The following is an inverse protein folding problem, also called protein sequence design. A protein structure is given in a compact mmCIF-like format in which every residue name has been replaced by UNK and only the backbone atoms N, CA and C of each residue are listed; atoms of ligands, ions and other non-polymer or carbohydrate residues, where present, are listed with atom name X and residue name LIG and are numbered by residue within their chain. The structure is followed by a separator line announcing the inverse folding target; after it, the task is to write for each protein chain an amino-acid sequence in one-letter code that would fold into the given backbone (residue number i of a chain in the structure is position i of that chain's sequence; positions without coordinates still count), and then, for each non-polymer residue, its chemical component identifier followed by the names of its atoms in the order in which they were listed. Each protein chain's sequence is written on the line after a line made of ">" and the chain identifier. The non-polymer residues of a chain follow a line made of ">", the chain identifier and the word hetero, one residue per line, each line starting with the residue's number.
data_IF_893600097919
#
_entry.id   IF_893600097919
#
_cell.length_a   1.000
_cell.length_b   1.000
_cell.length_c   1.000
_cell.angle_alpha   90.00
_cell.angle_beta   90.00
_cell.angle_gamma   90.00
#
_symmetry.space_group_name_H-M   'P 1'
#
loop_
_entity.id
_entity.type
_entity.pdbx_description
1 polymer ?
#
# COMPACT_ATOMS: atom_id res chain seq x y z
N UNK A 1 11.22 0.20 -2.43
CA UNK A 1 11.13 -1.03 -1.92
C UNK A 1 11.57 -2.27 -1.43
N UNK A 2 12.35 -3.07 -2.56
CA UNK A 2 12.44 -4.49 -1.90
C UNK A 2 13.79 -4.33 -0.93
N UNK A 3 14.50 -3.66 -1.51
CA UNK A 3 15.81 -3.03 -0.51
C UNK A 3 15.75 -2.96 0.91
N UNK A 4 14.54 -2.41 1.14
CA UNK A 4 14.15 -1.97 3.22
C UNK A 4 13.03 -3.13 3.23
N UNK A 5 13.14 -4.28 2.38
CA UNK A 5 12.01 -5.40 3.40
C UNK A 5 14.06 -6.52 3.47
N UNK A 6 14.81 -5.73 3.06
CA UNK A 6 16.24 -7.15 3.27
C UNK A 6 17.16 -6.45 4.61
N UNK A 7 17.14 -5.28 5.19
CA UNK A 7 18.11 -4.99 6.38
C UNK A 7 16.24 -4.85 7.20
N UNK A 8 17.17 -4.84 8.89
CA UNK A 8 15.98 -4.64 9.91
C UNK A 8 16.08 -3.02 10.22
N UNK A 9 14.93 -2.21 10.81
CA UNK A 9 15.02 -1.03 10.88
C UNK A 9 15.06 -0.71 12.12
N UNK A 10 15.34 -2.12 12.87
CA UNK A 10 16.21 -1.47 14.25
C UNK A 10 17.77 -1.07 14.64
N UNK A 11 18.86 -1.54 13.62
CA UNK A 11 20.20 -1.60 13.05
C UNK A 11 20.24 -0.32 11.85
N UNK A 12 18.78 -0.21 11.40
CA UNK A 12 19.76 0.60 10.24
C UNK A 12 18.24 1.48 9.65
N UNK A 13 18.33 2.72 9.70
CA UNK A 13 17.99 4.42 9.15
C UNK A 13 17.16 4.13 7.80
N UNK A 14 16.47 3.07 7.29
CA UNK A 14 16.15 2.61 5.91
C UNK A 14 15.64 3.99 4.91
N UNK A 15 15.13 4.86 5.91
CA UNK A 15 14.57 6.59 5.32
C UNK A 15 15.79 6.73 4.57
N UNK A 16 17.09 7.49 5.75
CA UNK A 16 18.37 7.47 5.12
C UNK A 16 18.89 6.83 4.20
N UNK A 17 19.25 5.55 4.22
CA UNK A 17 20.33 4.61 3.71
C UNK A 17 19.67 4.13 2.51
N UNK A 18 18.29 4.97 2.01
CA UNK A 18 17.45 4.27 0.61
C UNK A 18 17.30 5.47 0.01
N UNK A 19 17.23 6.87 0.60
CA UNK A 19 17.25 7.77 -0.02
C UNK A 19 15.36 8.15 -0.40
N UNK A 20 14.86 8.09 0.71
CA UNK A 20 13.26 7.40 0.39
C UNK A 20 12.69 9.22 0.82
N UNK A 21 12.23 9.66 -0.49
CA UNK A 21 11.68 11.16 -0.36
C UNK A 21 10.05 10.12 0.80
N UNK A 22 10.15 11.58 2.15
CA UNK A 22 9.41 11.63 2.71
C UNK A 22 7.98 12.84 2.68
N UNK A 23 7.04 13.09 2.78
CA UNK A 23 6.13 14.27 2.95
C UNK A 23 5.17 14.07 4.10
N UNK A 24 4.78 14.87 4.94
CA UNK A 24 3.87 15.27 5.96
C UNK A 24 2.39 14.73 5.87
N UNK A 25 2.01 13.53 6.99
CA UNK A 25 0.57 13.28 6.61
C UNK A 25 -0.36 14.40 7.42
N UNK A 26 -1.73 14.18 7.00
CA UNK A 26 -2.24 15.24 7.50
C UNK A 26 -3.27 15.20 8.52
N UNK A 27 -3.47 13.46 8.94
CA UNK A 27 -4.14 13.13 10.14
C UNK A 27 -3.58 12.77 11.40
N UNK A 28 -2.42 11.96 11.06
CA UNK A 28 -1.18 11.28 12.04
C UNK A 28 0.07 11.79 11.99
N UNK A 29 1.11 11.82 12.89
CA UNK A 29 2.72 12.45 13.15
C UNK A 29 3.47 11.52 12.24
N UNK A 30 2.97 10.05 11.41
CA UNK A 30 4.07 9.05 11.07
C UNK A 30 4.20 9.90 9.42
N UNK A 31 4.84 10.22 8.90
CA UNK A 31 4.82 10.78 7.12
C UNK A 31 4.93 9.21 6.64
N UNK A 32 4.22 10.11 5.20
CA UNK A 32 3.93 9.29 3.85
C UNK A 32 5.17 9.40 2.93
N UNK A 33 5.15 8.51 2.08
CA UNK A 33 6.43 8.16 1.45
C UNK A 33 5.96 9.39 0.08
N UNK A 34 6.38 10.17 -0.49
CA UNK A 34 6.10 11.49 -1.57
C UNK A 34 6.07 10.84 -3.04
N UNK A 35 6.75 9.83 -3.34
CA UNK A 35 6.26 9.13 -4.38
C UNK A 35 5.37 7.50 -4.37
N UNK A 36 4.82 7.69 -3.60
CA UNK A 36 4.03 6.23 -3.52
C UNK A 36 2.71 6.61 -4.26
N UNK A 37 2.23 6.03 -5.48
CA UNK A 37 1.00 6.11 -5.89
C UNK A 37 -0.41 6.35 -5.29
N UNK A 38 -0.70 5.61 -3.68
CA UNK A 38 -1.32 5.86 -3.09
C UNK A 38 -0.72 5.52 -1.67
N UNK A 39 -1.18 6.14 -0.48
CA UNK A 39 -0.97 5.84 0.33
C UNK A 39 -2.26 6.45 2.00
N UNK A 40 -2.16 5.22 2.98
CA UNK A 40 -3.17 5.01 4.05
C UNK A 40 -2.43 5.32 4.51
N UNK A 41 -3.48 6.38 5.72
CA UNK A 41 -3.05 7.08 7.38
C UNK A 41 -3.99 6.42 7.68
N UNK A 42 -3.66 5.17 9.07
CA UNK A 42 -4.12 4.80 9.91
C UNK A 42 -4.03 4.89 11.28
N UNK A 43 -4.58 4.84 12.25
CA UNK A 43 -4.68 4.62 13.65
C UNK A 43 -4.88 3.02 14.05
N UNK A 44 -4.21 2.99 15.03
CA UNK A 44 -3.91 1.57 15.25
C UNK A 44 -4.82 1.52 16.27
N UNK A 45 -5.86 0.18 15.79
CA UNK A 45 -6.82 -0.32 16.84
C UNK A 45 -6.74 -1.18 17.82
N UNK A 46 -6.15 -2.28 16.85
CA UNK A 46 -5.61 -3.46 17.78
C UNK A 46 -4.55 -4.14 17.35
N UNK A 47 -3.78 -4.93 18.32
CA UNK A 47 -2.64 -5.61 17.50
C UNK A 47 -2.94 -7.15 18.83
N UNK A 48 -3.03 -8.02 17.74
CA UNK A 48 -3.21 -9.44 17.65
C UNK A 48 -2.18 -10.14 18.05
N UNK A 49 -1.33 -10.29 19.25
CA UNK A 49 -0.23 -12.22 18.70
C UNK A 49 -0.86 -13.08 18.09
N UNK A 50 -0.03 -13.56 16.32
CA UNK A 50 -0.66 -14.58 16.21
C UNK A 50 0.76 -15.71 15.54
N UNK A 51 1.13 -16.40 16.48
CA UNK A 51 2.44 -17.54 16.43
C UNK A 51 3.01 -16.47 16.56
N UNK A 52 4.08 -16.85 15.88
CA UNK A 52 5.18 -15.74 15.53
C UNK A 52 5.35 -14.60 14.62
N UNK A 53 4.12 -13.88 14.81
CA UNK A 53 3.64 -12.65 13.98
C UNK A 53 2.61 -11.67 14.98
N UNK A 54 2.57 -10.36 14.56
CA UNK A 54 2.11 -9.30 15.10
C UNK A 54 0.69 -9.18 13.71
N UNK A 55 -0.39 -9.57 14.19
CA UNK A 55 -1.27 -9.00 13.55
C UNK A 55 -1.87 -7.41 13.98
N UNK A 56 -1.95 -6.38 13.10
CA UNK A 56 -1.76 -4.86 13.18
C UNK A 56 -3.57 -4.42 12.65
N UNK A 57 -4.43 -3.72 13.01
CA UNK A 57 -5.72 -3.28 12.43
C UNK A 57 -5.56 -2.42 12.70
N UNK A 58 -5.93 -1.38 11.52
CA UNK A 58 -5.56 0.19 11.39
C UNK A 58 -7.38 0.46 10.90
N UNK A 59 -7.30 1.88 11.70
CA UNK A 59 -8.56 2.33 10.94
C UNK A 59 -7.86 3.91 9.86
N UNK A 60 -8.32 3.46 8.75
CA UNK A 60 -7.84 4.36 7.84
C UNK A 60 -8.56 5.96 8.07
N UNK A 61 -7.98 6.61 8.54
CA UNK A 61 -8.71 8.31 8.66
C UNK A 61 -8.36 9.39 7.54
N UNK A 62 -7.28 8.81 6.59
CA UNK A 62 -7.44 9.76 5.48
C UNK A 62 -6.20 8.94 4.51
N UNK A 63 -6.69 9.18 3.24
CA UNK A 63 -6.28 8.78 1.80
C UNK A 63 -5.54 9.66 1.08
N UNK A 64 -4.44 9.15 0.26
CA UNK A 64 -3.69 9.97 -0.49
C UNK A 64 -3.97 8.85 -1.56
N UNK A 65 -3.55 9.93 -2.87
CA UNK A 65 -3.63 8.74 -4.22
C UNK A 65 -3.10 10.02 -5.00
N UNK A 66 -2.37 9.21 -5.84
CA UNK A 66 -1.79 10.15 -6.87
C UNK A 66 -2.97 10.30 -8.26
N UNK A 67 -3.79 11.36 -8.50
CA UNK A 67 -5.10 11.89 -9.50
C UNK A 67 -4.40 10.97 -10.52
N UNK A 68 -3.31 11.21 -11.04
CA UNK A 68 -2.79 10.07 -12.75
C UNK A 68 -3.00 8.54 -12.19
N UNK A 69 -2.82 8.21 -11.55
CA UNK A 69 -2.88 6.94 -10.63
C UNK A 69 -4.46 6.21 -10.65
N UNK A 70 -5.36 6.94 -10.32
CA UNK A 70 -6.74 6.75 -9.80
C UNK A 70 -7.57 6.84 -11.33
N UNK A 71 -8.61 6.15 -11.44
CA UNK A 71 -9.38 6.56 -12.37
C UNK A 71 -10.80 6.16 -11.45
N UNK A 72 -11.65 6.89 -11.63
CA UNK A 72 -13.48 6.73 -11.04
C UNK A 72 -13.10 6.08 -9.78
N UNK A 73 -11.67 6.17 -8.77
CA UNK A 73 -11.98 6.22 -7.54
C UNK A 73 -11.25 4.74 -7.71
N UNK A 74 -10.72 3.47 -8.57
CA UNK A 74 -9.98 2.98 -8.78
C UNK A 74 -8.62 3.33 -8.95
N UNK A 75 -7.29 2.38 -8.32
CA UNK A 75 -6.40 2.42 -8.96
C UNK A 75 -6.26 2.10 -10.28
N UNK A 76 -5.64 2.49 -11.41
CA UNK A 76 -5.72 2.72 -12.68
C UNK A 76 -4.79 1.45 -13.25
N UNK A 77 -4.92 0.25 -13.49
CA UNK A 77 -3.64 -0.67 -14.07
C UNK A 77 -3.11 -0.37 -15.53
N UNK A 78 -3.77 0.57 -15.94
CA UNK A 78 -2.86 1.06 -17.30
C UNK A 78 -1.41 2.23 -16.63
N UNK A 79 -2.15 2.71 -15.37
CA UNK A 79 -0.92 3.67 -15.06
C UNK A 79 -0.32 3.13 -13.84
N UNK A 80 -0.18 2.15 -13.14
CA UNK A 80 0.05 1.66 -12.15
C UNK A 80 0.44 -0.01 -12.19
N UNK A 81 2.05 -0.13 -12.09
CA UNK A 81 2.06 -1.38 -12.03
C UNK A 81 2.12 -2.09 -10.43
N UNK A 82 0.88 -2.68 -9.98
CA UNK A 82 0.90 -3.13 -8.82
C UNK A 82 2.29 -4.27 -8.71
N UNK A 83 2.89 -4.06 -8.03
CA UNK A 83 4.31 -5.66 -7.40
C UNK A 83 3.48 -6.60 -6.97
N UNK A 84 3.01 -7.60 -7.36
CA UNK A 84 3.17 -9.24 -6.69
C UNK A 84 4.22 -9.84 -6.25
N UNK A 85 4.67 -9.69 -4.75
CA UNK A 85 5.32 -10.77 -3.99
C UNK A 85 5.67 -12.08 -4.43
N UNK A 86 6.23 -12.74 -5.23
CA UNK A 86 6.22 -14.62 -5.54
C UNK A 86 6.79 -15.14 -4.48
N UNK A 87 7.67 -14.81 -4.08
CA UNK A 87 8.41 -15.32 -2.67
C UNK A 87 9.91 -14.93 -3.32
N UNK A 88 11.56 -15.03 -2.26
CA UNK A 88 12.48 -15.27 -2.70
C UNK A 88 12.57 -13.57 -3.34
N UNK A 89 13.58 -13.54 -4.27
CA UNK A 89 13.60 -12.40 -4.97
C UNK A 89 12.57 -12.19 -6.24
N UNK A 90 11.79 -12.58 -6.35
CA UNK A 90 10.54 -12.69 -7.70
C UNK A 90 9.43 -11.98 -7.40
N UNK A 91 8.92 -11.12 -8.48
CA UNK A 91 7.83 -10.44 -8.32
C UNK A 91 7.33 -10.58 -9.90
N UNK A 92 5.71 -10.29 -9.67
CA UNK A 92 4.99 -9.75 -10.91
C UNK A 92 4.79 -8.89 -10.96
N UNK A 93 4.23 -8.18 -12.09
CA UNK A 93 3.04 -7.08 -11.81
C UNK A 93 1.75 -7.56 -12.31
N UNK A 94 1.03 -6.74 -12.75
CA UNK A 94 -0.29 -6.89 -13.35
C UNK A 94 -0.32 -6.78 -15.23
N UNK A 95 -1.18 -7.14 -15.45
CA UNK A 95 -0.98 -6.89 -16.97
C UNK A 95 -2.54 -6.26 -17.46
N UNK A 96 -2.81 -5.36 -17.72
CA UNK A 96 -4.28 -4.40 -17.69
C UNK A 96 -4.87 -4.96 -18.99
N UNK A 97 -4.25 -5.90 -19.56
CA UNK A 97 -5.06 -6.94 -21.24
C UNK A 97 -5.62 -7.86 -20.20
N UNK A 98 -5.63 -8.26 -18.92
CA UNK A 98 -6.62 -9.22 -18.16
C UNK A 98 -7.26 -8.52 -17.30
N UNK A 99 -7.72 -7.45 -17.54
CA UNK A 99 -8.98 -6.47 -16.90
C UNK A 99 -10.10 -6.96 -17.45
N UNK A 100 -10.67 -7.24 -16.50
CA UNK A 100 -12.05 -7.86 -16.57
C UNK A 100 -13.21 -6.87 -15.69
N UNK A 101 -14.29 -6.59 -16.64
CA UNK A 101 -15.06 -5.72 -15.97
C UNK A 101 -16.72 -6.35 -15.66
N UNK A 102 -16.86 -6.98 -14.36
CA UNK A 102 -17.95 -7.12 -14.53
C UNK A 102 -19.10 -6.53 -14.23
N UNK A 103 -20.47 -6.97 -14.28
CA UNK A 103 -21.53 -5.85 -14.27
C UNK A 103 -21.47 -5.95 -12.98
N UNK A 104 -22.74 -4.17 -12.12
CA UNK A 104 -23.14 -4.03 -11.61
C UNK A 104 -24.16 -5.15 -11.05
N UNK A 105 -24.20 -5.71 -9.96
CA UNK A 105 -25.04 -6.46 -9.07
C UNK A 105 -25.55 -5.57 -8.15
N UNK A 106 -27.11 -5.51 -8.58
CA UNK A 106 -27.68 -4.51 -7.39
C UNK A 106 -28.08 -5.56 -6.24
N UNK A 107 -27.97 -6.35 -6.12
CA UNK A 107 -28.24 -7.51 -5.31
C UNK A 107 -26.93 -7.88 -4.35
N UNK A 108 -25.90 -7.49 -4.25
CA UNK A 108 -24.68 -8.35 -3.67
C UNK A 108 -24.02 -7.22 -2.41
N UNK A 109 -24.71 -5.92 -2.39
CA UNK A 109 -24.05 -5.01 -1.16
C UNK A 109 -24.93 -5.01 0.02
N UNK A 110 -25.54 -6.74 -0.15
CA UNK A 110 -27.14 -6.63 1.31
C UNK A 110 -26.39 -7.79 1.99
N UNK A 111 -25.32 -7.74 2.49
CA UNK A 111 -24.35 -8.57 3.71
C UNK A 111 -23.77 -7.64 4.73
#
# INVERSE_FOLDING_TARGET
>A
MHRCGRVSGRDTDKVRAFDIPLEESVRIGCPTIATAYAAYECVLRHRYPVGDHDWFVGEVVAIHADDEATREGLLDPDQVDFPLYLGRNTYLTTDSATRIVLPDDPDRLRE
#
